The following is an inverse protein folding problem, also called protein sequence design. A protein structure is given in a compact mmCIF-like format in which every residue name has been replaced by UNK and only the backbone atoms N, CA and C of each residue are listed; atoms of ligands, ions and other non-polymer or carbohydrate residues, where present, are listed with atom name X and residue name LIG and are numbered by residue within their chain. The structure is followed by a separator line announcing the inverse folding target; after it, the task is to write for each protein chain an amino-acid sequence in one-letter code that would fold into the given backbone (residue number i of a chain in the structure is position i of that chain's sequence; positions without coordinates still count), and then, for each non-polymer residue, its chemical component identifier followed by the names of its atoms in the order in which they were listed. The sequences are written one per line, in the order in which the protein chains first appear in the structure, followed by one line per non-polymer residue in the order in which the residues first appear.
data_IF_059304918161
#
_entry.id   IF_059304918161
#
_cell.length_a   1.000
_cell.length_b   1.000
_cell.length_c   1.000
_cell.angle_alpha   90.00
_cell.angle_beta   90.00
_cell.angle_gamma   90.00
#
_symmetry.space_group_name_H-M   'P 1'
#
loop_
_entity.id
_entity.type
_entity.pdbx_description
1 polymer ?
#
# COMPACT_ATOMS: atom_id res chain seq x y z
N UNK A 1 17.30 -69.92 6.61
CA UNK A 1 16.21 -70.29 6.02
C UNK A 1 15.38 -68.40 6.72
N UNK A 2 14.87 -68.71 5.53
CA UNK A 2 13.89 -67.10 4.76
C UNK A 2 13.04 -67.02 6.22
N UNK A 3 12.97 -65.89 5.85
CA UNK A 3 11.50 -65.39 6.37
C UNK A 3 11.12 -64.05 5.83
N UNK A 4 10.15 -63.66 5.30
CA UNK A 4 10.00 -63.11 3.88
C UNK A 4 9.15 -61.54 4.67
N UNK A 5 9.41 -60.55 3.97
CA UNK A 5 9.08 -59.07 4.29
C UNK A 5 7.33 -59.05 3.47
N UNK A 6 6.18 -59.13 4.30
CA UNK A 6 5.20 -58.79 3.14
C UNK A 6 4.94 -57.13 3.40
N UNK A 7 4.52 -56.75 2.15
CA UNK A 7 4.17 -55.29 1.52
C UNK A 7 2.53 -55.60 2.03
N UNK A 8 2.07 -54.57 2.48
CA UNK A 8 0.55 -54.23 2.67
C UNK A 8 0.61 -52.98 1.96
N UNK A 9 0.12 -52.87 0.75
CA UNK A 9 -0.60 -51.64 -0.02
C UNK A 9 -2.12 -51.47 0.76
N UNK A 10 -2.01 -50.59 1.27
CA UNK A 10 -3.59 -49.52 1.20
C UNK A 10 -4.20 -48.95 0.35
N UNK A 11 -4.93 -49.82 -0.36
CA UNK A 11 -5.79 -49.26 -1.42
C UNK A 11 -6.88 -48.37 -1.10
N UNK A 12 -7.00 -47.38 -0.95
CA UNK A 12 -8.59 -46.25 -1.14
C UNK A 12 -8.64 -46.20 -2.47
N UNK A 13 -9.73 -46.71 -2.96
CA UNK A 13 -10.57 -46.74 -4.04
C UNK A 13 -11.68 -45.39 -3.44
N UNK A 14 -11.92 -44.28 -4.16
CA UNK A 14 -12.75 -43.65 -4.04
C UNK A 14 -13.15 -42.62 -5.38
N UNK A 15 -14.03 -43.83 -6.17
CA UNK A 15 -14.09 -43.08 -7.41
C UNK A 15 -15.51 -42.16 -6.84
N UNK A 16 -14.74 -40.51 -7.22
CA UNK A 16 -16.22 -39.83 -7.67
C UNK A 16 -15.67 -39.04 -9.06
N UNK A 17 -16.58 -39.39 -10.40
CA UNK A 17 -16.92 -39.07 -11.28
C UNK A 17 -16.40 -37.83 -11.71
N UNK A 18 -16.15 -37.38 -13.11
CA UNK A 18 -15.36 -36.04 -13.75
C UNK A 18 -16.42 -35.20 -13.93
N UNK A 19 -15.88 -34.02 -13.61
CA UNK A 19 -16.77 -32.64 -14.43
C UNK A 19 -15.50 -32.18 -14.84
N UNK A 20 -15.51 -31.73 -16.40
CA UNK A 20 -14.18 -31.12 -16.81
C UNK A 20 -15.18 -29.67 -16.56
N UNK A 21 -14.01 -28.81 -16.36
CA UNK A 21 -13.68 -27.20 -17.01
C UNK A 21 -12.04 -26.49 -16.72
N UNK A 22 -11.33 -26.52 -17.93
CA UNK A 22 -9.88 -26.12 -18.22
C UNK A 22 -9.80 -24.08 -17.78
N UNK A 23 -9.38 -23.62 -17.21
CA UNK A 23 -8.73 -22.40 -17.09
C UNK A 23 -7.71 -21.49 -16.18
N UNK A 24 -6.05 -22.00 -16.75
CA UNK A 24 -5.42 -21.39 -16.42
C UNK A 24 -5.11 -20.63 -15.11
N UNK A 25 -4.47 -21.30 -14.18
CA UNK A 25 -3.42 -20.62 -12.59
C UNK A 25 -2.16 -20.31 -13.70
N UNK A 26 -2.06 -18.61 -13.67
CA UNK A 26 -0.65 -18.53 -13.50
C UNK A 26 -0.92 -16.51 -13.94
N UNK A 27 -0.53 -15.97 -12.46
CA UNK A 27 -0.50 -14.62 -12.82
C UNK A 27 -0.95 -14.47 -11.28
N UNK A 28 0.07 -13.81 -10.50
CA UNK A 28 0.27 -13.38 -9.00
C UNK A 28 -1.07 -12.11 -8.88
N UNK A 29 -1.90 -12.18 -8.11
CA UNK A 29 -2.64 -11.18 -7.47
C UNK A 29 -1.86 -10.59 -6.41
N UNK A 30 -1.62 -9.29 -6.93
CA UNK A 30 -1.00 -8.19 -5.55
C UNK A 30 -1.89 -8.76 -4.51
N UNK A 31 -1.37 -8.74 -3.03
CA UNK A 31 -2.29 -8.74 -1.88
C UNK A 31 -3.29 -8.09 -2.03
N UNK A 32 -4.15 -8.24 -2.46
CA UNK A 32 -5.43 -6.82 -2.25
C UNK A 32 -5.98 -7.45 -0.68
N UNK A 33 -5.32 -6.33 0.30
CA UNK A 33 -5.45 -6.91 1.35
C UNK A 33 -6.61 -6.03 2.26
N UNK A 34 -7.72 -6.81 1.76
CA UNK A 34 -9.06 -6.43 2.41
C UNK A 34 -9.39 -7.09 4.08
N UNK A 35 -8.69 -5.56 4.69
CA UNK A 35 -9.01 -5.70 6.06
C UNK A 35 -10.30 -4.54 6.30
N UNK A 36 -11.49 -4.83 6.80
CA UNK A 36 -12.21 -3.97 7.40
C UNK A 36 -11.80 -3.11 8.32
N UNK A 37 -11.57 -1.82 7.62
CA UNK A 37 -11.04 -0.93 8.21
C UNK A 37 -11.86 0.18 8.25
N UNK A 38 -11.73 0.77 9.65
CA UNK A 38 -12.10 1.98 9.86
C UNK A 38 -12.17 2.85 9.06
N UNK A 39 -13.15 3.85 8.30
CA UNK A 39 -13.19 5.19 7.30
C UNK A 39 -11.62 5.62 8.03
N UNK A 40 -10.33 5.52 6.64
CA UNK A 40 -9.21 6.05 6.91
C UNK A 40 -9.23 7.96 6.60
N UNK A 41 -8.86 8.67 7.67
CA UNK A 41 -8.84 9.66 7.88
C UNK A 41 -7.69 10.10 7.44
N UNK A 42 -7.40 11.64 7.09
CA UNK A 42 -6.22 11.89 7.67
C UNK A 42 -5.97 12.60 8.52
N UNK A 43 -6.19 12.78 9.63
CA UNK A 43 -6.04 12.87 10.80
C UNK A 43 -5.77 11.56 11.31
N UNK A 44 -5.91 10.54 11.18
CA UNK A 44 -4.59 9.24 10.96
C UNK A 44 -3.66 9.80 11.67
N UNK A 45 -3.10 10.23 10.18
CA UNK A 45 -1.47 10.82 10.01
C UNK A 45 -0.71 11.11 11.04
N UNK A 46 -1.39 12.05 11.64
CA UNK A 46 -0.79 12.63 12.92
C UNK A 46 -0.39 11.80 14.45
N UNK A 47 -1.36 11.24 14.19
CA UNK A 47 -0.55 9.82 15.24
C UNK A 47 0.17 8.78 14.90
N UNK A 48 0.79 9.03 13.69
CA UNK A 48 2.14 8.31 13.14
C UNK A 48 3.20 8.29 14.01
N UNK A 49 3.96 6.91 13.98
CA UNK A 49 4.70 6.47 15.07
C UNK A 49 6.48 5.92 13.96
N UNK A 50 5.65 6.13 12.74
CA UNK A 50 7.07 6.15 11.57
C UNK A 50 6.24 6.28 10.34
N UNK A 51 6.61 7.67 9.93
CA UNK A 51 6.73 8.33 8.77
C UNK A 51 7.68 7.96 7.55
N UNK A 52 7.64 7.23 6.70
CA UNK A 52 8.20 6.64 5.41
C UNK A 52 8.02 7.59 4.40
N UNK A 53 8.86 8.27 3.15
CA UNK A 53 9.01 9.03 2.29
C UNK A 53 9.78 8.38 0.82
N UNK A 54 8.76 8.11 0.42
CA UNK A 54 9.56 7.51 -0.92
C UNK A 54 9.61 7.68 -2.38
N UNK A 55 10.52 8.24 -3.29
CA UNK A 55 10.54 9.38 -4.22
C UNK A 55 10.67 8.64 -5.63
N UNK A 56 10.17 8.82 -6.84
CA UNK A 56 10.18 7.82 -7.73
C UNK A 56 11.26 7.02 -7.97
N UNK A 57 12.01 6.28 -8.60
CA UNK A 57 13.76 5.82 -8.85
C UNK A 57 14.09 6.78 -9.73
N UNK A 58 13.71 7.63 -10.83
CA UNK A 58 14.02 8.57 -11.52
C UNK A 58 14.63 10.22 -11.10
N UNK A 59 13.78 10.26 -9.59
CA UNK A 59 14.43 11.52 -8.94
C UNK A 59 15.93 11.36 -8.75
N UNK A 60 16.53 12.63 -9.19
CA UNK A 60 17.89 12.92 -8.20
C UNK A 60 18.16 12.69 -6.72
N UNK A 61 16.86 12.54 -5.96
CA UNK A 61 16.74 12.77 -4.69
C UNK A 61 16.80 11.30 -4.18
N UNK A 62 17.31 11.47 -2.75
CA UNK A 62 17.31 10.59 -1.98
C UNK A 62 16.37 9.82 -2.05
N UNK A 63 16.38 8.08 -1.64
CA UNK A 63 15.40 7.47 -2.17
C UNK A 63 14.34 6.85 -1.45
N UNK A 64 14.80 6.97 -0.15
CA UNK A 64 13.61 6.73 1.26
C UNK A 64 14.33 7.35 2.37
N UNK A 65 13.24 8.21 3.26
CA UNK A 65 13.63 9.06 4.13
C UNK A 65 12.52 8.25 5.53
N UNK A 66 13.55 7.89 6.71
CA UNK A 66 12.48 7.54 7.46
C UNK A 66 12.62 8.00 8.69
N UNK A 67 11.70 9.06 8.86
CA UNK A 67 11.21 9.54 10.34
C UNK A 67 10.64 8.71 11.79
N UNK A 68 10.89 9.04 12.80
CA UNK A 68 10.29 7.95 13.61
C UNK A 68 10.08 8.81 14.85
N UNK A 69 8.55 8.18 15.67
CA UNK A 69 8.24 8.70 16.74
C UNK A 69 8.05 9.94 16.80
N UNK A 70 8.33 11.60 17.28
CA UNK A 70 8.41 12.47 17.61
C UNK A 70 8.47 12.91 16.14
N UNK A 71 9.97 12.89 15.47
CA UNK A 71 9.88 13.61 14.34
C UNK A 71 8.71 12.68 13.30
N UNK A 72 8.12 11.90 13.63
CA UNK A 72 7.45 11.30 12.28
C UNK A 72 6.14 11.96 12.79
N UNK A 73 5.36 12.60 13.85
CA UNK A 73 4.23 12.72 14.43
C UNK A 73 4.53 14.37 13.77
N UNK A 74 5.41 15.07 13.80
CA UNK A 74 5.46 16.52 13.61
C UNK A 74 6.01 16.97 11.97
N UNK A 75 6.17 15.63 11.13
CA UNK A 75 6.74 16.12 10.02
C UNK A 75 4.78 15.93 9.47
N UNK A 76 4.01 14.84 10.29
CA UNK A 76 2.50 14.61 9.76
C UNK A 76 1.84 15.93 10.09
N UNK A 77 2.84 16.53 11.20
CA UNK A 77 1.49 17.94 11.48
C UNK A 77 2.04 18.91 10.52
N UNK A 78 3.03 18.59 9.34
CA UNK A 78 2.78 19.68 8.98
C UNK A 78 2.42 18.96 6.88
N UNK A 79 2.23 17.31 7.20
CA UNK A 79 1.15 17.16 6.12
C UNK A 79 0.13 17.14 5.73
N UNK A 80 -0.52 16.48 7.17
CA UNK A 80 -2.42 16.62 7.42
C UNK A 80 -2.22 18.23 7.08
N UNK A 81 -2.58 19.71 7.47
CA UNK A 81 -2.94 20.70 6.89
C UNK A 81 -3.34 20.71 5.11
N UNK A 82 -2.04 20.44 4.44
CA UNK A 82 -2.04 20.80 2.93
C UNK A 82 -2.90 19.39 2.77
N UNK A 83 -2.78 18.04 2.86
CA UNK A 83 -3.82 17.24 2.46
C UNK A 83 -5.30 17.66 3.14
N UNK A 84 -5.81 18.18 3.83
CA UNK A 84 -6.98 18.65 3.91
C UNK A 84 -7.65 19.90 2.90
N UNK A 85 -6.28 20.70 2.57
CA UNK A 85 -7.09 21.46 1.74
C UNK A 85 -7.33 21.18 0.31
N UNK A 86 -7.36 19.48 -0.04
CA UNK A 86 -7.77 19.40 -1.25
C UNK A 86 -8.70 18.48 -1.31
N UNK A 87 -9.36 19.27 -2.67
CA UNK A 87 -10.18 19.05 -2.91
C UNK A 87 -10.41 17.39 -3.59
N UNK A 88 -11.96 16.54 -2.83
CA UNK A 88 -12.23 15.33 -3.55
C UNK A 88 -12.31 15.23 -5.05
N UNK A 89 -11.96 14.30 -5.58
CA UNK A 89 -12.09 13.88 -7.22
C UNK A 89 -13.00 13.18 -7.31
N UNK A 90 -13.93 12.73 -8.36
CA UNK A 90 -14.34 11.40 -8.64
C UNK A 90 -13.35 11.26 -10.08
N UNK A 91 -12.81 10.16 -9.91
CA UNK A 91 -11.76 9.69 -10.90
C UNK A 91 -12.70 8.18 -10.82
N UNK A 92 -12.89 7.97 -12.69
CA UNK A 92 -13.89 7.03 -12.93
C UNK A 92 -12.55 5.53 -13.85
N UNK A 93 -11.18 6.45 -13.69
CA UNK A 93 -10.34 5.21 -13.94
C UNK A 93 -8.86 5.27 -13.75
N UNK A 94 -7.95 4.32 -13.51
CA UNK A 94 -7.09 4.63 -12.22
C UNK A 94 -5.74 5.22 -13.12
N UNK A 95 -5.20 5.62 -12.30
CA UNK A 95 -4.26 6.69 -13.03
C UNK A 95 -3.05 5.84 -13.21
N UNK A 96 -2.27 5.02 -14.40
CA UNK A 96 -1.47 4.35 -14.71
C UNK A 96 0.17 5.12 -14.20
N UNK A 97 0.05 6.60 -13.74
CA UNK A 97 1.68 6.92 -13.67
C UNK A 97 1.96 5.95 -12.36
N UNK A 98 3.51 6.20 -12.06
CA UNK A 98 3.64 5.96 -10.99
C UNK A 98 4.04 7.25 -10.32
N UNK A 99 3.62 7.13 -8.71
CA UNK A 99 3.69 8.37 -8.36
C UNK A 99 4.98 9.19 -7.96
N UNK A 100 5.10 10.09 -7.73
CA UNK A 100 6.12 11.35 -7.69
C UNK A 100 6.95 10.84 -6.45
N UNK A 101 5.94 10.77 -5.12
CA UNK A 101 6.16 10.51 -4.07
C UNK A 101 5.13 10.13 -3.49
N UNK A 102 5.62 8.63 -2.48
CA UNK A 102 4.85 8.05 -1.27
C UNK A 102 5.09 8.06 -0.69
N UNK A 103 4.08 8.84 0.88
CA UNK A 103 4.18 8.62 1.91
C UNK A 103 3.84 7.08 2.38
N UNK A 104 4.63 6.39 3.84
CA UNK A 104 3.60 5.19 4.21
C UNK A 104 4.11 5.71 5.67
N UNK A 105 2.69 5.73 6.28
CA UNK A 105 2.74 6.09 7.77
C UNK A 105 2.12 5.06 8.51
N UNK A 106 2.85 4.06 9.54
CA UNK A 106 2.36 3.28 10.47
C UNK A 106 1.75 4.17 11.73
N UNK A 107 0.58 3.92 11.85
CA UNK A 107 -0.46 4.56 12.62
C UNK A 107 -1.11 3.34 13.94
N UNK A 108 -1.89 3.92 14.82
CA UNK A 108 -2.29 2.62 15.87
C UNK A 108 -3.29 2.32 14.94
N UNK A 109 -4.07 2.58 13.72
CA UNK A 109 -5.18 2.62 12.90
C UNK A 109 -4.48 1.46 11.76
N UNK A 110 -3.46 1.33 11.69
CA UNK A 110 -2.52 0.58 10.76
C UNK A 110 -2.02 1.36 9.59
N UNK A 111 -1.29 0.75 8.64
CA UNK A 111 -0.70 1.42 8.21
C UNK A 111 -1.60 2.24 7.01
N UNK A 112 -1.06 3.39 7.01
CA UNK A 112 -1.94 4.65 5.63
C UNK A 112 -0.66 5.11 4.87
N UNK A 113 -1.00 5.34 3.16
CA UNK A 113 -0.27 5.16 2.47
C UNK A 113 -0.91 6.45 1.33
N UNK A 114 -0.04 7.28 1.10
CA UNK A 114 -0.77 8.95 0.55
C UNK A 114 0.10 9.07 -0.51
N UNK A 115 -0.38 8.05 -2.26
CA UNK A 115 0.01 8.36 -3.51
C UNK A 115 0.39 9.70 -3.91
N UNK A 116 1.43 10.18 -4.34
CA UNK A 116 1.22 12.07 -4.75
C UNK A 116 1.93 11.70 -6.26
N UNK A 117 1.22 12.56 -6.58
CA UNK A 117 1.13 12.76 -8.60
C UNK A 117 1.53 14.04 -8.48
N UNK A 118 1.81 14.67 -10.13
CA UNK A 118 2.12 15.86 -10.35
C UNK A 118 1.16 16.72 -9.81
N UNK A 119 -0.39 16.71 -10.28
CA UNK A 119 -1.34 17.61 -9.53
C UNK A 119 -2.16 17.12 -8.28
N UNK A 120 -2.11 16.30 -8.09
CA UNK A 120 -3.26 15.10 -7.74
C UNK A 120 -2.55 14.13 -6.30
N UNK A 121 -3.29 13.52 -5.04
CA UNK A 121 -2.82 12.30 -4.61
C UNK A 121 -4.34 11.50 -4.63
N UNK A 122 -3.58 10.38 -3.90
CA UNK A 122 -4.33 9.21 -3.76
C UNK A 122 -4.06 8.91 -2.26
N UNK A 123 -5.33 8.59 -1.80
CA UNK A 123 -5.34 8.67 -0.23
C UNK A 123 -6.66 7.39 -0.10
N UNK A 124 -5.97 5.59 0.26
CA UNK A 124 -6.60 4.77 0.69
C UNK A 124 -7.70 4.60 -0.89
N UNK A 125 -7.82 4.56 -1.83
CA UNK A 125 -8.44 4.34 -3.42
C UNK A 125 -9.38 5.73 -3.42
N UNK A 126 -8.95 6.93 -3.02
CA UNK A 126 -9.84 7.91 -3.12
C UNK A 126 -8.91 8.96 -3.63
N UNK A 127 -9.63 9.72 -4.74
CA UNK A 127 -8.70 10.63 -5.59
C UNK A 127 -8.79 11.92 -5.27
N UNK A 128 -7.79 13.14 -4.60
CA UNK A 128 -8.18 14.25 -4.65
C UNK A 128 -7.21 15.43 -5.41
N UNK A 129 -7.73 16.34 -5.51
CA UNK A 129 -6.71 17.33 -6.48
C UNK A 129 -6.04 18.38 -5.54
N UNK A 130 -4.55 18.75 -5.86
CA UNK A 130 -3.58 19.57 -5.13
C UNK A 130 -2.95 19.96 -6.44
N UNK A 131 -2.75 21.11 -6.58
CA UNK A 131 -2.20 21.36 -7.79
C UNK A 131 -0.61 21.93 -6.89
N UNK A 132 0.75 21.10 -7.96
CA UNK A 132 1.52 20.76 -7.64
C UNK A 132 2.10 20.31 -6.08
N UNK A 133 1.09 19.46 -6.25
CA UNK A 133 0.90 18.63 -5.12
C UNK A 133 2.40 17.85 -4.60
N UNK A 134 3.73 17.51 -4.96
CA UNK A 134 4.90 17.44 -4.80
C UNK A 134 5.36 18.35 -4.10
N UNK A 135 5.38 19.78 -4.68
CA UNK A 135 6.10 20.91 -4.48
C UNK A 135 5.49 21.36 -2.60
N UNK A 136 3.85 21.50 -2.83
CA UNK A 136 3.09 21.49 -1.46
C UNK A 136 3.57 20.53 -0.12
N UNK A 137 3.64 19.49 -0.62
CA UNK A 137 3.79 18.51 0.43
C UNK A 137 5.25 17.79 1.13
N UNK A 138 5.70 17.15 -0.04
CA UNK A 138 7.36 17.28 0.23
C UNK A 138 8.20 18.29 0.57
N UNK A 139 8.01 19.54 0.07
CA UNK A 139 9.16 21.15 -0.21
C UNK A 139 8.98 20.82 1.57
N UNK A 140 8.11 20.98 2.54
CA UNK A 140 8.27 21.85 3.53
C UNK A 140 8.85 20.58 4.58
N UNK A 141 8.90 19.42 4.32
CA UNK A 141 8.62 18.19 5.39
C UNK A 141 10.41 17.51 4.62
N UNK A 142 11.01 17.83 3.91
CA UNK A 142 12.42 17.39 3.21
C UNK A 142 13.57 17.59 4.81
N UNK A 143 14.06 16.70 4.61
CA UNK A 143 15.18 16.39 6.06
C UNK A 143 15.88 17.91 5.69
N UNK A 144 16.68 17.94 6.50
CA UNK A 144 17.84 19.21 6.41
C UNK A 144 18.87 18.92 5.63
#
# INVERSE_FOLDING_TARGET
MRRTWTLILGAALLLALPGCAPGNQSGTASPQQSNQQTPATFDDLSNATRLEMITKPTSDLPKNWVFQDQEAKDKAAILVPVLKSAAKMDIKDPVKSAPVVTFVADTPNGKRIVNLFEDRFEYHGTWYQLDNAPEKTYGPIKPK
#
